data_IF_890003283856
#
_entry.id   IF_890003283856
#
_cell.length_a   1.000
_cell.length_b   1.000
_cell.length_c   1.000
_cell.angle_alpha   90.00
_cell.angle_beta   90.00
_cell.angle_gamma   90.00
#
_symmetry.space_group_name_H-M   'P 1'
#
loop_
_entity.id
_entity.type
_entity.pdbx_description
1 polymer ?
#
# COMPACT_ATOMS: atom_id res chain seq x y z
N UNK A 1 -18.21 8.91 28.75
CA UNK A 1 -19.38 7.85 28.89
C UNK A 1 -20.26 8.31 27.43
N UNK A 2 -20.40 9.58 27.51
CA UNK A 2 -21.16 9.83 25.99
C UNK A 2 -20.75 8.80 24.70
N UNK A 3 -18.99 8.92 24.50
CA UNK A 3 -18.15 8.19 23.51
C UNK A 3 -18.83 6.91 23.21
N UNK A 4 -19.07 6.21 24.42
CA UNK A 4 -19.37 4.72 24.92
C UNK A 4 -20.29 4.11 24.61
N UNK A 5 -21.19 5.58 24.93
CA UNK A 5 -23.27 5.17 24.01
C UNK A 5 -23.25 5.11 22.95
N UNK A 6 -22.48 6.13 22.51
CA UNK A 6 -22.49 6.71 20.81
C UNK A 6 -21.93 5.31 19.91
N UNK A 7 -20.53 4.48 20.23
CA UNK A 7 -19.85 4.07 19.86
C UNK A 7 -18.47 5.13 18.79
N UNK A 8 -18.72 6.16 18.93
CA UNK A 8 -17.86 7.08 17.58
C UNK A 8 -17.94 8.70 18.72
N UNK A 9 -16.63 8.74 18.03
CA UNK A 9 -15.54 10.15 18.81
C UNK A 9 -16.11 11.17 17.57
N UNK A 10 -16.39 12.15 17.81
CA UNK A 10 -16.14 13.52 16.65
C UNK A 10 -14.92 14.62 17.10
N UNK A 11 -14.49 14.91 16.12
CA UNK A 11 -13.14 15.52 16.20
C UNK A 11 -12.73 16.82 15.92
N UNK A 12 -12.97 18.12 16.54
CA UNK A 12 -12.97 19.54 15.63
C UNK A 12 -11.83 20.35 16.34
N UNK A 13 -11.44 20.99 15.23
CA UNK A 13 -10.37 21.71 15.49
C UNK A 13 -9.95 22.77 16.98
N UNK A 14 -11.09 23.36 17.66
CA UNK A 14 -11.23 24.08 18.55
C UNK A 14 -12.15 23.44 19.67
N UNK A 15 -11.66 24.01 21.32
CA UNK A 15 -12.32 23.86 21.87
C UNK A 15 -14.03 24.39 21.81
N UNK A 16 -14.38 25.86 21.40
CA UNK A 16 -15.22 26.74 21.34
C UNK A 16 -16.38 25.55 20.28
N UNK A 17 -15.80 24.89 19.50
CA UNK A 17 -16.89 23.74 18.15
C UNK A 17 -17.18 22.14 18.98
N UNK A 18 -16.39 22.22 20.35
CA UNK A 18 -16.62 20.96 21.19
C UNK A 18 -18.23 21.59 22.13
N UNK A 19 -17.85 23.00 22.47
CA UNK A 19 -18.57 23.82 23.52
C UNK A 19 -20.18 23.77 22.74
N UNK A 20 -19.82 24.27 21.35
CA UNK A 20 -21.13 24.77 20.23
C UNK A 20 -21.96 23.55 20.35
N UNK A 21 -20.93 22.05 19.78
CA UNK A 21 -21.41 21.03 19.88
C UNK A 21 -22.39 20.39 21.23
N UNK A 22 -22.09 20.77 22.17
CA UNK A 22 -22.27 20.26 23.51
C UNK A 22 -23.78 20.55 23.40
N UNK A 23 -23.69 22.40 23.54
CA UNK A 23 -25.22 22.99 23.75
C UNK A 23 -26.47 22.58 22.56
N UNK A 24 -25.78 22.01 21.44
CA UNK A 24 -26.88 21.41 20.50
C UNK A 24 -26.97 20.09 20.95
N UNK A 25 -26.44 19.29 21.90
CA UNK A 25 -26.82 18.00 22.87
C UNK A 25 -25.93 16.72 22.20
N UNK A 26 -25.12 17.22 21.73
CA UNK A 26 -23.88 16.03 20.96
C UNK A 26 -22.49 16.28 21.87
N UNK A 27 -22.72 15.37 22.88
CA UNK A 27 -21.59 15.64 23.93
C UNK A 27 -20.18 14.27 23.71
N UNK A 28 -20.29 13.80 22.43
CA UNK A 28 -19.26 13.02 22.24
C UNK A 28 -18.31 13.73 21.16
N UNK A 29 -18.18 14.98 21.47
CA UNK A 29 -17.16 15.33 20.83
C UNK A 29 -15.48 15.92 21.86
N UNK A 30 -14.23 15.70 20.61
CA UNK A 30 -13.28 16.65 21.45
C UNK A 30 -12.05 17.37 20.43
N UNK A 31 -11.18 18.23 21.10
CA UNK A 31 -10.67 18.73 19.91
C UNK A 31 -8.90 18.37 20.37
N UNK A 32 -7.68 18.33 19.78
CA UNK A 32 -6.21 18.55 20.41
C UNK A 32 -5.67 19.74 20.69
N UNK A 33 -6.69 20.62 20.70
CA UNK A 33 -6.12 21.81 21.28
C UNK A 33 -5.02 23.09 20.32
N UNK A 34 -5.36 23.30 19.53
CA UNK A 34 -4.79 24.38 18.64
C UNK A 34 -3.08 23.80 17.97
N UNK A 35 -3.40 22.48 17.82
CA UNK A 35 -2.28 21.33 16.82
C UNK A 35 -3.25 21.04 16.33
N UNK A 36 -2.36 20.46 14.88
CA UNK A 36 -2.55 19.44 13.53
C UNK A 36 -2.56 18.13 14.51
N UNK A 37 -3.43 17.33 14.24
CA UNK A 37 -3.74 15.73 14.94
C UNK A 37 -2.29 15.24 14.51
N UNK A 38 -1.83 14.98 15.33
CA UNK A 38 -0.63 13.60 15.46
C UNK A 38 -0.88 12.25 15.10
N UNK A 39 -0.26 11.73 15.15
CA UNK A 39 -0.37 9.75 15.25
C UNK A 39 -0.55 9.50 16.39
N UNK A 40 -0.09 10.13 17.26
CA UNK A 40 -0.03 9.42 19.01
C UNK A 40 -1.83 10.46 19.41
N UNK A 41 -1.85 11.08 18.61
CA UNK A 41 -3.43 11.59 18.87
C UNK A 41 -4.34 10.46 18.07
N UNK A 42 -4.27 10.17 17.17
CA UNK A 42 -4.92 9.62 16.04
C UNK A 42 -5.21 7.93 16.79
N UNK A 43 -4.31 7.72 17.48
CA UNK A 43 -4.10 6.09 18.23
C UNK A 43 -4.99 6.37 19.53
N UNK A 44 -4.97 7.60 20.24
CA UNK A 44 -5.68 7.71 21.72
C UNK A 44 -7.64 7.65 21.00
N UNK A 45 -7.71 8.67 20.00
CA UNK A 45 -8.91 8.65 19.54
C UNK A 45 -9.29 7.19 19.52
N UNK A 46 -8.26 6.52 18.81
CA UNK A 46 -8.61 4.73 18.68
C UNK A 46 -8.97 3.91 19.65
N UNK A 47 -8.54 4.47 20.83
CA UNK A 47 -9.12 4.29 21.92
C UNK A 47 -10.01 4.05 22.50
N UNK A 48 -10.61 5.35 22.33
CA UNK A 48 -11.98 5.82 22.54
C UNK A 48 -13.37 4.90 21.36
N UNK A 49 -13.25 5.12 20.20
CA UNK A 49 -13.47 4.56 18.77
C UNK A 49 -13.07 4.28 18.15
N UNK A 50 -13.33 3.11 16.89
CA UNK A 50 -12.30 2.40 16.44
C UNK A 50 -12.44 3.29 15.37
N UNK A 51 -13.45 4.45 14.36
CA UNK A 51 -13.63 5.21 13.24
C UNK A 51 -14.60 6.61 13.70
N UNK A 52 -13.40 6.89 14.48
CA UNK A 52 -13.57 8.75 14.51
C UNK A 52 -13.89 9.54 13.61
N UNK A 53 -15.03 10.56 13.64
CA UNK A 53 -15.14 11.64 12.59
C UNK A 53 -14.48 12.48 12.73
N UNK A 54 -14.07 13.51 11.89
CA UNK A 54 -13.38 14.56 11.87
C UNK A 54 -13.90 15.54 11.09
N UNK A 55 -14.77 16.33 12.05
CA UNK A 55 -15.46 17.42 11.62
C UNK A 55 -14.67 18.66 11.41
N UNK A 56 -14.08 19.40 9.96
CA UNK A 56 -13.04 20.73 10.11
C UNK A 56 -14.13 21.56 9.32
N UNK A 57 -13.58 22.46 9.06
CA UNK A 57 -14.55 23.75 8.78
C UNK A 57 -14.28 23.85 7.40
N UNK A 58 -15.82 24.55 6.89
CA UNK A 58 -15.66 24.49 5.75
C UNK A 58 -15.41 25.05 4.64
N UNK A 59 -14.26 25.09 4.93
CA UNK A 59 -12.91 26.31 4.22
C UNK A 59 -11.23 25.55 3.85
N UNK A 60 -10.49 26.23 2.86
CA UNK A 60 -8.82 25.38 2.35
C UNK A 60 -8.27 25.32 3.68
N UNK A 61 -8.81 25.77 4.84
CA UNK A 61 -7.92 25.11 5.64
C UNK A 61 -8.31 24.16 6.63
N UNK A 62 -9.77 23.65 6.38
CA UNK A 62 -10.00 22.69 6.72
C UNK A 62 -9.74 21.34 5.61
N UNK A 63 -10.00 21.87 4.66
CA UNK A 63 -9.89 21.06 3.67
C UNK A 63 -7.98 20.31 4.06
N UNK A 64 -7.41 21.33 4.08
CA UNK A 64 -5.76 21.14 4.51
C UNK A 64 -5.46 20.35 5.53
N UNK A 65 -6.22 20.87 6.41
CA UNK A 65 -6.27 19.35 8.11
C UNK A 65 -6.82 18.35 7.77
N UNK A 66 -7.59 18.10 7.22
CA UNK A 66 -8.29 16.64 6.58
C UNK A 66 -7.22 16.22 5.90
N UNK A 67 -6.47 16.54 4.85
CA UNK A 67 -5.31 16.03 3.93
C UNK A 67 -4.56 15.39 4.90
N UNK A 68 -3.57 16.37 5.93
CA UNK A 68 -2.47 16.23 6.52
C UNK A 68 -3.39 14.98 7.72
N UNK A 69 -4.49 15.05 8.43
CA UNK A 69 -4.71 14.02 9.12
C UNK A 69 -5.04 12.91 8.39
N UNK A 70 -5.47 12.51 7.26
CA UNK A 70 -5.65 11.69 6.13
C UNK A 70 -3.90 10.91 6.14
N UNK A 71 -2.78 11.48 5.58
CA UNK A 71 -1.46 11.45 5.33
C UNK A 71 -0.72 10.63 6.85
N UNK A 72 -1.23 11.44 7.90
CA UNK A 72 -0.60 10.78 9.46
C UNK A 72 -1.53 9.44 9.67
N UNK A 73 -2.33 9.60 9.15
CA UNK A 73 -3.15 7.67 9.81
C UNK A 73 -2.44 7.28 8.53
N UNK A 74 -2.32 7.08 7.81
CA UNK A 74 -1.70 5.88 6.52
C UNK A 74 -0.80 5.08 7.27
N UNK A 75 0.05 5.48 7.89
CA UNK A 75 1.40 4.76 8.06
C UNK A 75 0.80 3.57 9.41
N UNK A 76 -0.02 4.09 10.41
CA UNK A 76 -0.66 3.42 11.83
C UNK A 76 -1.95 2.85 11.51
N UNK A 77 -2.49 2.41 10.33
CA UNK A 77 -3.88 1.95 9.93
C UNK A 77 -3.65 0.75 10.09
N UNK A 78 -4.34 -0.29 10.73
CA UNK A 78 -4.54 -1.43 11.16
C UNK A 78 -6.18 -2.04 10.91
N UNK A 79 -6.44 -3.36 10.88
CA UNK A 79 -7.42 -3.61 10.90
C UNK A 79 -8.70 -3.51 11.79
N UNK A 80 -9.55 -3.11 11.30
CA UNK A 80 -10.75 -2.58 12.38
C UNK A 80 -10.53 -1.24 12.46
N UNK A 81 -9.86 -0.23 12.19
CA UNK A 81 -9.69 1.21 12.71
C UNK A 81 -9.50 2.42 11.26
N UNK A 82 -10.20 3.34 11.75
CA UNK A 82 -10.39 4.01 10.24
C UNK A 82 -10.18 5.27 11.02
N UNK A 83 -10.57 6.56 9.95
CA UNK A 83 -10.97 7.78 10.09
C UNK A 83 -12.29 8.00 8.91
N UNK A 84 -12.93 8.88 9.67
CA UNK A 84 -14.05 9.42 8.90
C UNK A 84 -13.71 10.97 8.61
N UNK A 85 -14.58 11.83 7.50
CA UNK A 85 -14.65 13.13 7.52
C UNK A 85 -15.71 13.80 6.82
N UNK A 86 -15.98 14.55 8.25
CA UNK A 86 -17.53 15.25 7.59
C UNK A 86 -17.34 16.72 7.38
N UNK A 87 -17.71 16.91 6.36
CA UNK A 87 -17.59 18.60 6.05
C UNK A 87 -18.59 19.71 6.33
N UNK A 88 -18.43 20.44 6.42
CA UNK A 88 -19.78 21.26 7.13
C UNK A 88 -19.97 22.03 6.12
N UNK A 89 -20.74 23.20 5.53
CA UNK A 89 -20.92 23.85 4.59
C UNK A 89 -19.96 25.16 4.96
N UNK A 90 -20.07 25.76 3.57
CA UNK A 90 -19.05 26.68 3.47
C UNK A 90 -18.80 27.91 4.14
N UNK A 91 -17.41 28.24 4.66
CA UNK A 91 -17.57 29.02 5.73
C UNK A 91 -18.01 29.15 7.07
N UNK A 92 -18.59 28.06 7.25
CA UNK A 92 -19.19 27.49 8.71
C UNK A 92 -17.86 26.41 9.71
N UNK A 93 -18.14 26.99 10.95
CA UNK A 93 -17.22 26.01 11.99
C UNK A 93 -18.69 25.01 12.46
N UNK A 94 -17.66 24.05 13.30
CA UNK A 94 -19.33 23.27 14.53
C UNK A 94 -19.96 23.95 15.35
N UNK A 95 -19.78 24.74 15.47
CA UNK A 95 -20.57 25.46 16.60
C UNK A 95 -21.19 26.41 15.50
N UNK A 96 -20.80 27.14 15.09
CA UNK A 96 -21.74 28.00 13.60
C UNK A 96 -22.88 27.24 13.25
N UNK A 97 -22.32 26.01 12.67
CA UNK A 97 -23.12 25.05 11.62
C UNK A 97 -24.60 24.24 12.84
N UNK A 98 -24.14 24.18 13.97
CA UNK A 98 -25.33 24.08 15.49
C UNK A 98 -26.44 25.44 15.56
N UNK A 99 -25.73 26.43 15.54
CA UNK A 99 -26.42 27.11 15.50
C UNK A 99 -27.68 27.95 14.38
N UNK A 100 -26.81 27.95 13.20
CA UNK A 100 -27.92 28.34 11.95
C UNK A 100 -28.30 27.47 11.29
N UNK A 101 -27.68 25.65 11.67
CA UNK A 101 -28.47 24.29 11.01
C UNK A 101 -29.49 23.74 11.96
N UNK A 102 -29.12 24.05 13.01
CA UNK A 102 -29.38 22.98 14.32
C UNK A 102 -28.84 21.73 14.38
N UNK A 103 -29.29 21.25 15.49
CA UNK A 103 -28.58 19.73 15.82
C UNK A 103 -28.72 18.71 15.09
N UNK A 104 -29.99 18.46 15.07
CA UNK A 104 -30.16 17.35 13.77
C UNK A 104 -29.56 17.50 12.28
N UNK A 105 -29.38 18.14 12.04
CA UNK A 105 -28.91 19.37 10.41
C UNK A 105 -27.46 18.39 10.56
N UNK A 106 -26.85 19.00 11.75
CA UNK A 106 -25.13 18.18 11.80
C UNK A 106 -25.48 17.09 12.45
N UNK A 107 -26.35 16.38 13.23
CA UNK A 107 -26.13 15.13 13.37
C UNK A 107 -26.05 14.42 11.75
N UNK A 108 -27.05 14.82 10.83
CA UNK A 108 -27.21 14.14 9.45
C UNK A 108 -25.91 14.54 8.94
N UNK A 109 -25.13 15.43 9.08
CA UNK A 109 -24.05 15.75 8.20
C UNK A 109 -22.82 14.99 8.79
N UNK A 110 -22.68 14.62 10.31
CA UNK A 110 -21.77 13.29 10.75
C UNK A 110 -21.88 12.17 10.20
N UNK A 111 -23.27 11.58 10.38
CA UNK A 111 -23.96 10.55 9.77
C UNK A 111 -23.32 9.89 8.28
N UNK A 112 -22.91 11.63 7.31
CA UNK A 112 -22.77 11.18 6.16
C UNK A 112 -21.11 11.19 6.07
N UNK A 113 -20.80 11.24 7.05
CA UNK A 113 -19.13 11.43 7.14
C UNK A 113 -18.32 10.27 5.99
N UNK A 114 -17.44 10.79 5.69
CA UNK A 114 -16.67 9.75 3.99
C UNK A 114 -15.85 8.96 4.97
N UNK A 115 -15.32 7.77 4.32
CA UNK A 115 -14.13 7.26 4.80
C UNK A 115 -13.09 7.72 4.64
N UNK A 116 -12.01 7.17 4.60
CA UNK A 116 -10.51 8.11 4.78
C UNK A 116 -10.30 7.32 3.24
N UNK A 117 -10.04 6.67 2.49
CA UNK A 117 -10.21 6.06 1.66
C UNK A 117 -10.79 7.03 0.01
N UNK A 118 -12.11 7.57 0.70
CA UNK A 118 -12.91 8.27 -0.69
C UNK A 118 -12.36 10.07 -0.60
N UNK A 119 -11.97 10.16 0.84
CA UNK A 119 -10.81 11.86 0.58
C UNK A 119 -9.14 11.33 -0.18
N UNK A 120 -9.01 10.37 -0.24
CA UNK A 120 -7.51 10.16 -0.71
C UNK A 120 -7.66 9.92 -1.95
N UNK A 121 -8.74 9.56 -2.50
CA UNK A 121 -9.23 9.21 -3.94
C UNK A 121 -9.94 10.50 -4.69
N UNK A 122 -10.60 11.14 -3.97
CA UNK A 122 -10.99 12.26 -4.19
C UNK A 122 -9.28 13.44 -4.40
N UNK A 123 -9.39 13.51 -3.94
CA UNK A 123 -7.75 14.10 -3.87
C UNK A 123 -6.58 14.33 -4.70
N UNK A 124 -6.67 12.72 -5.39
CA UNK A 124 -5.63 12.61 -6.21
C UNK A 124 -6.22 12.47 -8.01
N UNK A 125 -7.73 12.30 -7.74
CA UNK A 125 -8.56 12.56 -8.61
C UNK A 125 -9.44 13.51 -9.11
N UNK A 126 -9.24 14.95 -8.23
CA UNK A 126 -10.19 15.81 -8.46
C UNK A 126 -9.44 16.98 -9.86
N UNK A 127 -8.53 16.76 -9.92
CA UNK A 127 -7.92 17.78 -10.96
C UNK A 127 -7.54 16.96 -12.27
N UNK A 128 -7.89 15.84 -12.16
CA UNK A 128 -8.00 14.83 -13.70
C UNK A 128 -9.08 14.98 -14.64
N UNK A 129 -8.73 15.51 -15.91
CA UNK A 129 -9.32 15.93 -16.67
C UNK A 129 -9.99 14.15 -17.39
N UNK A 130 -11.71 14.33 -17.27
CA UNK A 130 -12.28 13.00 -18.29
C UNK A 130 -11.17 12.42 -19.20
N UNK A 131 -10.64 12.84 -19.90
CA UNK A 131 -9.96 12.39 -21.26
C UNK A 131 -8.81 12.46 -21.19
N UNK A 132 -7.89 12.36 -19.89
CA UNK A 132 -6.68 12.18 -19.54
C UNK A 132 -5.84 10.89 -19.92
N UNK A 133 -4.61 11.69 -20.68
CA UNK A 133 -3.73 10.89 -21.18
C UNK A 133 -3.00 10.02 -20.87
N UNK A 134 -3.09 8.56 -21.42
CA UNK A 134 -2.16 7.46 -20.44
C UNK A 134 -1.27 7.81 -19.27
N UNK A 135 -0.19 8.53 -19.65
CA UNK A 135 1.02 9.02 -19.16
C UNK A 135 0.02 9.89 -17.35
N UNK A 136 -0.70 10.96 -17.51
CA UNK A 136 -1.40 11.15 -16.30
C UNK A 136 -2.18 9.60 -15.28
N UNK A 137 -3.43 9.56 -16.70
CA UNK A 137 -3.67 8.25 -15.79
C UNK A 137 -2.58 7.29 -15.12
N UNK A 138 -1.36 7.02 -15.88
CA UNK A 138 -0.48 6.24 -14.74
C UNK A 138 0.48 6.84 -13.91
N UNK A 139 0.49 8.08 -14.31
CA UNK A 139 0.93 9.15 -12.69
C UNK A 139 -0.20 9.05 -11.57
N UNK A 140 -1.15 8.87 -12.18
CA UNK A 140 -2.43 9.07 -11.20
C UNK A 140 -2.57 7.60 -10.28
N UNK A 141 -2.38 6.60 -11.12
CA UNK A 141 -2.44 4.95 -10.53
C UNK A 141 -1.37 5.09 -9.39
N UNK A 142 -0.04 5.19 -9.94
CA UNK A 142 1.42 4.98 -9.05
C UNK A 142 1.39 6.43 -7.84
N UNK A 143 0.35 7.23 -8.02
CA UNK A 143 0.40 8.19 -6.68
C UNK A 143 -0.28 7.26 -5.58
N UNK A 144 -1.25 6.85 -5.93
CA UNK A 144 -2.49 6.36 -5.59
C UNK A 144 -1.62 4.76 -5.28
N UNK A 145 -1.34 3.63 -5.73
CA UNK A 145 -0.43 2.89 -5.33
C UNK A 145 0.90 3.34 -4.18
N UNK A 146 0.95 4.58 -4.22
CA UNK A 146 2.26 5.35 -3.32
C UNK A 146 1.71 5.62 -2.03
N UNK A 147 0.54 5.67 -1.75
CA UNK A 147 -0.09 6.59 -0.68
C UNK A 147 -0.71 4.50 0.00
N UNK A 148 -1.35 3.65 -1.18
CA UNK A 148 -1.14 2.53 0.03
C UNK A 148 -0.18 2.14 0.33
N UNK A 149 0.92 1.89 -0.21
CA UNK A 149 2.55 1.73 0.04
C UNK A 149 2.67 1.72 1.34
N UNK A 150 2.31 3.13 1.63
CA UNK A 150 2.60 4.39 3.36
C UNK A 150 2.22 3.60 4.66
N UNK A 151 0.86 2.29 3.90
CA UNK A 151 0.52 1.72 4.95
C UNK A 151 1.31 0.49 5.49
N UNK A 152 1.38 0.47 6.79
CA UNK A 152 1.89 -0.76 7.40
C UNK A 152 1.77 -1.91 7.28
N UNK A 153 0.74 -2.03 7.87
CA UNK A 153 -0.60 -3.59 7.79
C UNK A 153 -0.30 -3.55 6.53
N UNK A 154 0.16 -5.15 6.14
CA UNK A 154 -0.18 -5.71 5.03
C UNK A 154 -1.44 -6.01 4.83
N UNK A 155 -1.98 -6.31 5.39
CA UNK A 155 -3.56 -6.47 4.99
C UNK A 155 -4.23 -5.65 4.51
N UNK A 156 -4.53 -4.62 6.03
CA UNK A 156 -5.31 -2.61 5.28
C UNK A 156 -4.55 -2.45 3.72
N UNK A 157 -2.96 -2.82 3.68
CA UNK A 157 -2.13 -2.64 2.55
C UNK A 157 -3.09 -3.00 0.95
N UNK A 158 -3.06 -3.95 1.01
CA UNK A 158 -4.04 -4.70 0.21
C UNK A 158 -4.55 -4.45 -0.30
N UNK A 159 -5.77 -4.03 0.59
CA UNK A 159 -7.60 -3.91 0.35
C UNK A 159 -7.70 -2.31 -0.27
N UNK A 160 -6.22 -1.48 0.47
CA UNK A 160 -6.15 -0.48 -0.27
C UNK A 160 -6.02 -0.05 -1.71
N UNK A 161 -4.60 -1.10 -2.14
CA UNK A 161 -4.57 -1.62 -3.16
C UNK A 161 -5.18 -1.67 -4.02
N UNK A 162 -6.14 -2.80 -3.78
CA UNK A 162 -7.56 -3.43 -4.53
C UNK A 162 -8.27 -2.27 -4.84
N UNK A 163 -8.34 -1.88 -4.01
CA UNK A 163 -9.59 -0.72 -3.98
C UNK A 163 -9.36 0.93 -4.73
N UNK A 164 -8.08 1.56 -4.71
CA UNK A 164 -7.72 2.65 -5.82
C UNK A 164 -7.53 1.84 -7.14
N UNK A 165 -7.13 0.52 -7.31
CA UNK A 165 -7.29 -0.34 -8.43
C UNK A 165 -8.47 -0.58 -9.30
N UNK A 166 -9.57 -0.76 -8.26
CA UNK A 166 -11.33 -1.03 -8.90
C UNK A 166 -11.44 0.00 -9.41
N UNK A 167 -11.00 1.39 -8.49
CA UNK A 167 -11.88 2.82 -8.84
C UNK A 167 -10.95 3.42 -9.91
N UNK A 168 -10.02 3.46 -10.26
CA UNK A 168 -9.18 3.42 -11.44
C UNK A 168 -9.65 2.85 -12.52
N UNK A 169 -10.30 1.53 -12.56
CA UNK A 169 -10.30 0.56 -13.71
C UNK A 169 -11.34 1.27 -14.45
N UNK A 170 -12.10 1.50 -13.29
CA UNK A 170 -13.83 2.25 -13.24
C UNK A 170 -13.74 3.30 -13.96
N UNK A 171 -12.91 4.27 -13.29
CA UNK A 171 -12.90 5.95 -13.95
C UNK A 171 -12.30 5.57 -15.60
N UNK A 172 -10.85 5.42 -15.82
CA UNK A 172 -10.68 5.55 -16.94
C UNK A 172 -10.75 4.28 -17.91
N UNK A 173 -11.91 3.96 -17.42
CA UNK A 173 -12.71 2.44 -18.30
C UNK A 173 -11.18 2.01 -19.17
N UNK A 174 -11.09 0.91 -18.31
CA UNK A 174 -10.09 -0.33 -18.67
C UNK A 174 -10.94 -0.53 -20.64
N UNK A 175 -10.47 -0.16 -21.25
CA UNK A 175 -10.64 -1.40 -22.80
C UNK A 175 -10.27 -2.50 -22.73
N UNK A 176 -9.60 -2.70 -21.71
CA UNK A 176 -8.90 -3.67 -21.21
C UNK A 176 -9.60 -4.13 -20.27
N UNK A 177 -11.04 -4.32 -20.52
CA UNK A 177 -11.48 -6.01 -20.11
C UNK A 177 -10.35 -6.43 -21.40
N UNK A 178 -9.52 -6.95 -21.18
CA UNK A 178 -9.23 -8.47 -21.92
C UNK A 178 -10.41 -9.34 -22.13
N UNK A 179 -10.59 -9.03 -23.47
CA UNK A 179 -11.47 -10.25 -24.17
C UNK A 179 -11.02 -11.41 -23.97
N UNK A 180 -10.41 -11.60 -22.67
CA UNK A 180 -10.24 -13.25 -22.34
C UNK A 180 -10.96 -13.61 -23.11
N UNK A 181 -10.93 -14.32 -24.55
CA UNK A 181 -11.65 -15.13 -25.07
C UNK A 181 -12.20 -16.85 -24.10
N UNK A 182 -13.29 -16.52 -23.68
CA UNK A 182 -13.36 -18.27 -22.79
C UNK A 182 -12.36 -19.12 -23.48
N UNK A 183 -11.73 -19.52 -21.85
CA UNK A 183 -10.47 -20.48 -22.12
C UNK A 183 -11.43 -21.46 -23.21
N UNK A 184 -11.54 -21.59 -24.56
CA UNK A 184 -11.60 -22.68 -25.20
C UNK A 184 -10.42 -23.78 -24.58
N UNK A 185 -10.98 -24.68 -23.96
CA UNK A 185 -10.32 -25.80 -23.62
C UNK A 185 -10.02 -26.84 -25.50
N UNK A 186 -8.71 -26.18 -25.91
CA UNK A 186 -8.23 -26.69 -26.89
C UNK A 186 -8.34 -28.31 -26.81
N UNK A 187 -9.33 -29.23 -27.59
CA UNK A 187 -9.31 -30.54 -27.93
C UNK A 187 -8.05 -30.62 -28.55
N UNK A 188 -7.06 -31.09 -28.26
CA UNK A 188 -5.80 -31.48 -28.86
C UNK A 188 -5.87 -32.26 -30.61
N UNK A 189 -6.39 -31.21 -31.38
CA UNK A 189 -6.04 -31.78 -33.12
C UNK A 189 -4.55 -32.12 -33.13
N UNK A 190 -4.34 -33.20 -32.95
CA UNK A 190 -3.27 -33.84 -33.46
C UNK A 190 -3.10 -33.03 -35.02
N UNK A 191 -1.70 -32.12 -35.15
CA UNK A 191 -1.08 -31.66 -35.91
C UNK A 191 -0.15 -30.88 -35.90
N UNK A 192 1.29 -31.66 -35.90
CA UNK A 192 2.15 -30.44 -36.23
C UNK A 192 1.96 -29.48 -36.93
N UNK A 193 2.57 -28.34 -35.73
CA UNK A 193 2.41 -27.00 -35.66
C UNK A 193 4.16 -26.64 -35.57
N UNK A 194 4.84 -26.64 -36.79
CA UNK A 194 6.11 -25.71 -36.57
C UNK A 194 6.73 -24.27 -37.18
N UNK A 195 6.42 -23.84 -35.92
CA UNK A 195 7.01 -22.80 -35.98
C UNK A 195 7.89 -22.13 -36.96
N UNK A 196 8.17 -21.05 -37.49
CA UNK A 196 9.08 -21.08 -38.85
C UNK A 196 9.76 -19.44 -37.99
N UNK A 197 9.80 -19.30 -36.86
CA UNK A 197 10.46 -17.77 -36.20
C UNK A 197 11.02 -18.50 -35.04
N UNK A 198 12.58 -18.68 -34.88
CA UNK A 198 13.56 -18.97 -34.10
C UNK A 198 13.48 -17.92 -32.62
N UNK A 199 13.44 -17.07 -32.69
CA UNK A 199 13.39 -16.30 -31.51
C UNK A 199 12.10 -16.38 -30.88
N UNK A 200 11.39 -17.08 -30.72
CA UNK A 200 10.21 -17.25 -30.11
C UNK A 200 10.20 -18.82 -29.30
N UNK A 201 11.05 -19.43 -29.37
CA UNK A 201 11.25 -20.58 -28.81
C UNK A 201 11.88 -20.43 -27.17
N UNK A 202 10.99 -19.63 -26.63
CA UNK A 202 11.33 -19.58 -24.99
C UNK A 202 10.48 -20.77 -24.73
N UNK A 203 11.36 -21.77 -24.10
CA UNK A 203 10.81 -23.37 -23.66
C UNK A 203 9.80 -22.97 -21.60
N UNK A 204 8.95 -23.13 -22.05
CA UNK A 204 7.60 -23.28 -21.67
C UNK A 204 7.70 -24.09 -20.53
N UNK A 205 8.94 -25.16 -20.73
CA UNK A 205 9.44 -26.25 -19.49
C UNK A 205 9.25 -25.84 -17.85
N UNK A 206 9.64 -24.94 -17.82
CA UNK A 206 10.14 -24.21 -16.48
C UNK A 206 9.20 -23.71 -15.35
N UNK A 207 7.36 -23.83 -15.84
CA UNK A 207 6.73 -22.87 -14.74
C UNK A 207 6.43 -23.54 -14.06
N UNK A 208 6.08 -24.84 -13.85
CA UNK A 208 5.79 -26.01 -13.18
C UNK A 208 6.49 -26.04 -11.88
N UNK A 209 7.82 -25.52 -11.49
CA UNK A 209 8.83 -25.78 -10.60
C UNK A 209 8.64 -24.46 -10.09
N UNK A 210 7.78 -23.35 -10.06
CA UNK A 210 7.64 -22.18 -9.31
C UNK A 210 6.95 -22.05 -7.68
N UNK A 211 6.21 -23.49 -7.65
CA UNK A 211 5.57 -23.58 -6.46
C UNK A 211 6.24 -23.54 -4.77
N UNK A 212 7.32 -23.74 -4.75
CA UNK A 212 7.79 -23.73 -3.78
C UNK A 212 8.26 -21.99 -3.36
N UNK A 213 7.79 -20.96 -2.60
CA UNK A 213 8.32 -20.07 -2.19
C UNK A 213 9.35 -19.75 -1.65
N UNK A 214 9.86 -20.59 -0.91
CA UNK A 214 11.05 -20.77 0.14
C UNK A 214 12.50 -20.73 -0.90
N UNK A 215 12.52 -22.04 -1.78
CA UNK A 215 13.31 -21.87 -2.90
C UNK A 215 13.39 -20.81 -3.68
N UNK A 216 12.41 -20.17 -3.77
CA UNK A 216 12.65 -18.76 -4.86
C UNK A 216 13.30 -17.92 -4.04
N UNK A 217 12.69 -17.70 -2.56
CA UNK A 217 13.82 -16.31 -1.90
C UNK A 217 14.88 -17.09 -2.05
N UNK A 218 15.36 -17.98 -1.58
CA UNK A 218 17.06 -18.05 -1.80
C UNK A 218 17.23 -18.41 -3.47
N UNK A 219 16.89 -18.54 -4.07
CA UNK A 219 17.61 -18.20 -5.36
C UNK A 219 17.78 -16.66 -5.53
N UNK A 220 16.81 -15.83 -5.03
CA UNK A 220 16.86 -14.44 -5.18
C UNK A 220 18.10 -13.95 -4.49
N UNK A 221 17.80 -14.36 -3.19
CA UNK A 221 19.11 -14.02 -2.25
C UNK A 221 20.52 -14.71 -3.08
N UNK A 222 20.71 -15.58 -3.35
CA UNK A 222 22.12 -15.82 -3.79
C UNK A 222 22.27 -15.12 -5.22
N UNK A 223 21.45 -14.75 -6.29
CA UNK A 223 21.82 -14.35 -7.17
C UNK A 223 22.05 -12.58 -6.97
N UNK A 224 21.45 -12.49 -5.69
CA UNK A 224 21.67 -10.50 -5.51
C UNK A 224 23.15 -10.54 -5.11
N UNK A 225 23.63 -11.76 -4.13
CA UNK A 225 25.38 -11.87 -3.99
C UNK A 225 25.58 -12.09 -4.67
N UNK A 226 25.42 -12.98 -5.87
CA UNK A 226 26.66 -12.78 -6.73
C UNK A 226 26.36 -11.27 -7.49
N UNK A 227 25.45 -10.37 -7.58
CA UNK A 227 25.70 -9.60 -8.73
C UNK A 227 25.97 -8.49 -7.78
N UNK A 228 26.20 -8.33 -6.37
CA UNK A 228 26.56 -7.26 -5.64
C UNK A 228 27.53 -7.97 -4.45
N UNK A 229 28.62 -8.18 -4.68
CA UNK A 229 29.84 -9.14 -3.83
C UNK A 229 30.05 -8.41 -2.79
N UNK A 230 29.77 -6.61 -2.84
CA UNK A 230 30.06 -6.27 -1.51
C UNK A 230 28.92 -6.34 -0.24
N UNK A 231 27.75 -7.28 -0.47
CA UNK A 231 26.64 -7.75 0.45
C UNK A 231 27.55 -9.25 1.07
N UNK A 232 28.42 -9.57 0.68
CA UNK A 232 28.94 -10.42 1.31
C UNK A 232 29.56 -10.09 2.53
N UNK A 233 30.57 -9.24 2.34
CA UNK A 233 31.43 -7.96 3.41
C UNK A 233 30.55 -7.40 4.56
N UNK A 234 29.57 -7.31 4.48
CA UNK A 234 28.74 -6.29 4.96
C UNK A 234 27.57 -7.25 5.73
N UNK A 235 27.31 -8.60 5.13
CA UNK A 235 26.37 -9.43 5.99
C UNK A 235 26.72 -11.04 5.87
N UNK A 236 27.98 -11.00 5.90
CA UNK A 236 28.83 -12.56 6.12
C UNK A 236 28.30 -12.98 7.33
N UNK A 237 28.51 -12.85 8.46
CA UNK A 237 28.23 -13.28 9.35
C UNK A 237 26.94 -13.84 9.59
N UNK A 238 25.78 -12.89 8.70
CA UNK A 238 24.15 -13.41 9.04
C UNK A 238 24.22 -14.37 7.99
N UNK A 239 25.21 -14.50 6.87
CA UNK A 239 24.74 -15.83 6.19
C UNK A 239 25.18 -16.96 6.46
N UNK A 240 26.47 -16.99 7.19
CA UNK A 240 27.12 -18.09 7.72
C UNK A 240 26.23 -18.74 8.48
N UNK A 241 25.00 -17.97 9.06
CA UNK A 241 24.00 -18.44 10.07
C UNK A 241 22.66 -19.09 9.37
N UNK A 242 22.44 -18.92 7.73
CA UNK A 242 21.41 -19.28 7.03
C UNK A 242 20.75 -20.64 6.62
N UNK A 243 20.00 -21.28 6.82
CA UNK A 243 19.70 -22.79 6.52
C UNK A 243 18.88 -22.42 5.39
N UNK A 244 19.69 -23.03 4.68
CA UNK A 244 19.08 -23.48 3.15
C UNK A 244 18.27 -24.79 2.82
N UNK A 245 17.22 -24.95 2.38
CA UNK A 245 16.83 -26.07 2.12
C UNK A 245 16.92 -27.04 1.17
N UNK A 246 17.71 -26.65 0.03
CA UNK A 246 18.99 -27.02 -0.70
C UNK A 246 20.14 -26.81 -0.03
N UNK A 247 20.84 -28.29 -0.09
CA UNK A 247 22.21 -28.49 0.67
C UNK A 247 23.25 -27.92 -0.63
N UNK A 248 22.72 -27.58 -1.70
CA UNK A 248 23.77 -27.13 -2.74
C UNK A 248 23.69 -25.72 -2.49
N UNK A 249 22.48 -24.84 -2.22
CA UNK A 249 23.25 -23.64 -2.12
C UNK A 249 23.77 -22.86 -1.06
N UNK A 250 22.93 -23.85 0.38
CA UNK A 250 24.47 -23.86 1.40
C UNK A 250 25.61 -23.70 1.18
N UNK A 251 25.95 -24.74 -0.22
CA UNK A 251 27.38 -25.16 -0.30
C UNK A 251 27.90 -23.72 -1.29
N UNK A 252 26.78 -23.17 -2.09
CA UNK A 252 27.54 -22.18 -2.74
C UNK A 252 27.81 -20.51 -1.88
N UNK A 253 27.05 -20.83 -1.34
CA UNK A 253 26.49 -20.06 -0.35
C UNK A 253 28.12 -19.60 0.52
N UNK A 254 28.94 -20.37 1.07
CA UNK A 254 29.67 -20.57 1.66
C UNK A 254 31.01 -20.68 0.48
N UNK A 255 31.13 -21.24 -0.37
CA UNK A 255 31.90 -20.92 -1.28
C UNK A 255 32.22 -19.29 -1.62
N UNK A 256 31.02 -18.71 -2.11
CA UNK A 256 31.23 -17.16 -1.74
C UNK A 256 31.23 -16.65 -0.54
N UNK A 257 31.36 -16.56 0.14
CA UNK A 257 32.16 -16.10 1.40
C UNK A 257 33.28 -16.15 1.55
N UNK A 258 33.89 -17.34 0.83
CA UNK A 258 35.23 -18.07 1.24
C UNK A 258 35.89 -17.00 0.10
N UNK A 259 35.44 -16.95 -1.25
CA UNK A 259 36.02 -16.11 -2.11
C UNK A 259 35.90 -14.49 -1.82
N UNK A 260 35.36 -14.24 -1.08
CA UNK A 260 34.73 -12.76 -0.96
C UNK A 260 36.23 -12.39 -0.14
N UNK A 261 36.68 -13.27 0.97
CA UNK A 261 37.75 -12.99 1.72
C UNK A 261 39.10 -12.41 0.99
N UNK A 262 38.96 -12.38 -0.30
CA UNK A 262 40.12 -12.22 -1.53
C UNK A 262 39.65 -10.95 -1.86
N UNK A 263 38.95 -10.35 -1.50
CA UNK A 263 38.01 -8.49 -2.29
C UNK A 263 37.73 -9.17 -3.63
N UNK A 264 37.01 -9.95 -4.20
CA UNK A 264 36.65 -10.41 -5.41
C UNK A 264 36.11 -9.65 -5.86
N UNK A 265 35.76 -9.04 -6.70
CA UNK A 265 34.52 -8.36 -8.08
C UNK A 265 33.66 -8.95 -8.67
N UNK A 266 32.57 -8.76 -9.31
CA UNK A 266 31.67 -9.51 -9.51
C UNK A 266 32.15 -10.51 -10.61
N UNK A 267 32.87 -9.92 -11.41
CA UNK A 267 33.64 -10.61 -12.31
C UNK A 267 34.70 -11.23 -12.38
N UNK A 268 35.28 -11.41 -11.31
CA UNK A 268 36.28 -12.67 -10.53
C UNK A 268 35.66 -13.54 -9.74
N UNK A 269 34.48 -13.01 -8.80
CA UNK A 269 33.46 -13.84 -8.31
C UNK A 269 32.88 -15.22 -9.24
N UNK A 270 32.05 -14.34 -9.80
CA UNK A 270 31.55 -15.41 -11.56
C UNK A 270 32.74 -16.25 -11.86
N UNK A 271 33.82 -15.84 -12.58
CA UNK A 271 34.78 -16.50 -13.14
C UNK A 271 35.01 -17.57 -12.36
N UNK A 272 35.55 -17.69 -10.86
CA UNK A 272 35.60 -18.56 -9.72
C UNK A 272 34.69 -19.51 -9.70
N UNK A 273 33.58 -19.38 -9.28
CA UNK A 273 32.46 -20.15 -9.18
C UNK A 273 32.01 -21.10 -10.94
N UNK A 274 32.26 -20.43 -11.96
CA UNK A 274 32.21 -21.10 -12.94
C UNK A 274 33.38 -22.47 -13.22
N UNK A 275 34.54 -21.83 -12.73
CA UNK A 275 35.40 -23.05 -12.94
C UNK A 275 35.32 -23.94 -12.14
N UNK A 276 34.08 -24.30 -10.84
CA UNK A 276 34.02 -24.98 -9.84
C UNK A 276 32.94 -25.64 -9.80
N UNK A 277 32.24 -26.59 -8.96
CA UNK A 277 31.15 -27.44 -9.40
C UNK A 277 29.67 -26.87 -9.55
N UNK A 278 29.83 -25.57 -8.66
CA UNK A 278 28.96 -24.67 -9.08
C UNK A 278 27.95 -23.60 -9.84
N UNK A 279 28.95 -24.33 -11.37
CA UNK A 279 28.56 -23.85 -12.61
C UNK A 279 27.13 -23.82 -13.16
N UNK A 280 27.15 -25.02 -12.87
CA UNK A 280 25.54 -25.40 -13.09
C UNK A 280 24.35 -24.54 -12.25
N UNK A 281 24.53 -24.67 -11.45
CA UNK A 281 23.68 -23.52 -10.52
C UNK A 281 23.85 -22.29 -10.54
N UNK A 282 25.21 -21.89 -10.81
CA UNK A 282 24.94 -20.35 -11.31
C UNK A 282 24.14 -19.82 -12.71
N UNK A 283 24.42 -21.06 -13.68
CA UNK A 283 23.30 -21.07 -14.73
C UNK A 283 22.44 -20.88 -14.91
N UNK A 284 21.51 -21.12 -13.42
CA UNK A 284 20.28 -21.14 -13.52
C UNK A 284 20.06 -20.45 -12.36
N UNK A 285 20.61 -19.36 -11.76
CA UNK A 285 20.47 -18.17 -10.82
C UNK A 285 20.63 -17.24 -12.06
N UNK A 286 21.85 -16.93 -12.81
CA UNK A 286 21.64 -15.76 -13.40
C UNK A 286 20.70 -15.71 -14.69
#
# INVERSE_FOLDING_TARGET
>A
DAIRAEGTVIVTEGYMDVIGLAMGGITHAVAPLGTALTESQIELLWRMAPDPILAFDGDSAGERAAARAADRALPILRPGYSLRFCWLPEGMDPDEAVRHLGAESVQRLLQKAEPLVDILWRRETATLPREATPERRAQTRQTLDSLAKAIRDPIVQGEFLAEFRRRADSLFGTGFRANRPPFRRFERARGAYQPQNPLLAFRTEKVEKLADPAGLQQRILLATLINHPSLLDDYGERLVHLSFRDSRYGALCREMLEASAEGLDRERLVRHLTATEFARILESLL
#
